data_IF_010575601222
#
_entry.id   IF_010575601222
#
_cell.length_a   1.000
_cell.length_b   1.000
_cell.length_c   1.000
_cell.angle_alpha   90.00
_cell.angle_beta   90.00
_cell.angle_gamma   90.00
#
_symmetry.space_group_name_H-M   'P 1'
#
loop_
_entity.id
_entity.type
_entity.pdbx_description
1 polymer ?
#
# COMPACT_ATOMS: atom_id res chain seq x y z
N UNK A 1 1.93 19.37 -6.46
CA UNK A 1 2.78 19.10 -5.33
C UNK A 1 1.77 18.68 -4.72
N UNK A 2 0.79 19.55 -3.72
CA UNK A 2 -0.35 19.30 -3.09
C UNK A 2 -1.08 19.17 -3.37
N UNK A 3 -1.65 18.68 -4.49
CA UNK A 3 -2.85 17.98 -5.08
C UNK A 3 -2.40 16.44 -4.86
N UNK A 4 -1.39 15.77 -4.57
CA UNK A 4 -0.95 14.33 -4.01
C UNK A 4 -0.94 14.63 -2.21
N UNK A 5 -0.20 15.22 -1.79
CA UNK A 5 -0.91 15.90 -0.18
C UNK A 5 -2.12 15.62 0.34
N UNK A 6 -2.80 16.45 -0.47
CA UNK A 6 -4.20 16.28 -0.32
C UNK A 6 -5.20 14.82 -0.62
N UNK A 7 -4.48 14.02 -1.95
CA UNK A 7 -4.63 12.59 -1.84
C UNK A 7 -4.57 11.88 -0.90
N UNK A 8 -3.32 11.91 -0.23
CA UNK A 8 -2.92 11.01 1.04
C UNK A 8 -3.88 11.83 2.45
N UNK A 9 -4.20 12.57 2.39
CA UNK A 9 -5.21 13.20 3.32
C UNK A 9 -6.62 11.84 2.88
N UNK A 10 -7.08 12.25 1.88
CA UNK A 10 -8.35 11.58 1.50
C UNK A 10 -8.45 10.17 1.71
N UNK A 11 -7.47 9.44 1.73
CA UNK A 11 -6.66 8.13 1.84
C UNK A 11 -7.10 7.94 3.29
N UNK A 12 -5.93 8.82 3.81
CA UNK A 12 -5.89 8.95 5.96
C UNK A 12 -7.71 8.68 6.03
N UNK A 13 -8.53 9.17 5.59
CA UNK A 13 -9.91 9.50 5.82
C UNK A 13 -10.69 8.03 5.50
N UNK A 14 -10.24 7.71 4.13
CA UNK A 14 -11.37 6.43 3.79
C UNK A 14 -10.72 5.72 4.81
N UNK A 15 -9.35 5.38 5.25
CA UNK A 15 -8.60 3.84 5.79
C UNK A 15 -9.40 3.92 7.20
N UNK A 16 -9.59 5.43 7.83
CA UNK A 16 -9.96 5.39 9.17
C UNK A 16 -11.29 4.90 9.43
N UNK A 17 -12.26 5.33 8.03
CA UNK A 17 -13.29 4.76 7.92
C UNK A 17 -13.98 3.38 7.58
N UNK A 18 -13.10 2.85 7.09
CA UNK A 18 -13.02 1.36 6.53
C UNK A 18 -11.83 0.80 6.41
N UNK A 19 -10.97 0.62 7.58
CA UNK A 19 -9.72 -0.01 7.80
C UNK A 19 -9.13 -1.51 7.99
N UNK A 20 -10.62 -2.45 7.13
CA UNK A 20 -10.14 -3.44 6.63
C UNK A 20 -10.05 -3.62 5.13
N UNK A 21 -9.78 -2.51 4.65
CA UNK A 21 -10.49 -2.48 3.30
C UNK A 21 -8.75 -2.44 2.77
N UNK A 22 -8.46 -3.59 1.88
CA UNK A 22 -6.75 -3.39 1.04
C UNK A 22 -6.76 -2.23 0.42
N UNK A 23 -7.60 -2.33 -1.11
CA UNK A 23 -7.49 -1.44 -1.45
C UNK A 23 -6.85 0.39 -1.47
N UNK A 24 -7.58 0.80 -0.49
CA UNK A 24 -7.35 1.94 0.53
C UNK A 24 -6.16 2.07 0.75
N UNK A 25 -5.51 0.66 1.32
CA UNK A 25 -3.45 0.83 1.26
C UNK A 25 -3.00 1.23 0.08
N UNK A 26 -3.55 0.30 -1.00
CA UNK A 26 -3.03 0.13 -1.92
C UNK A 26 -3.29 1.79 -2.88
N UNK A 27 -4.11 2.56 -2.85
CA UNK A 27 -3.98 4.08 -3.45
C UNK A 27 -2.95 4.44 -2.63
N UNK A 28 -3.30 4.64 -1.33
CA UNK A 28 -2.36 5.27 -0.62
C UNK A 28 -0.60 5.35 -0.78
N UNK A 29 -0.52 4.08 -1.17
CA UNK A 29 0.76 3.28 -0.95
C UNK A 29 0.94 4.06 -2.40
N UNK A 30 0.05 4.13 -3.56
CA UNK A 30 0.22 4.57 -4.84
C UNK A 30 0.85 6.33 -5.26
N UNK A 31 0.06 6.72 -4.06
CA UNK A 31 0.32 8.27 -3.90
C UNK A 31 1.20 8.74 -3.34
N UNK A 32 2.01 7.79 -2.15
CA UNK A 32 2.80 8.42 -1.47
C UNK A 32 4.32 7.42 -2.47
N UNK A 33 4.18 6.71 -3.22
CA UNK A 33 4.99 6.22 -3.93
C UNK A 33 5.64 7.68 -4.88
N UNK A 34 4.44 8.65 -5.40
CA UNK A 34 4.57 9.41 -6.17
C UNK A 34 5.18 10.75 -5.60
N UNK A 35 4.88 11.10 -4.55
CA UNK A 35 5.48 11.76 -3.57
C UNK A 35 7.03 11.57 -3.12
N UNK A 36 7.46 10.44 -3.59
CA UNK A 36 8.62 9.93 -3.09
C UNK A 36 8.79 9.13 -1.46
N UNK A 37 7.90 8.79 -1.00
CA UNK A 37 7.64 8.39 0.66
C UNK A 37 7.63 7.20 0.36
N UNK A 38 8.91 6.25 -0.33
CA UNK A 38 8.98 4.97 -0.84
C UNK A 38 9.01 4.10 0.59
N UNK A 39 9.50 4.60 2.12
CA UNK A 39 9.35 3.79 2.99
C UNK A 39 7.83 3.17 3.58
N UNK A 40 6.96 4.74 3.74
CA UNK A 40 5.51 4.27 3.79
C UNK A 40 4.67 3.85 2.66
N UNK A 41 4.86 3.99 1.60
CA UNK A 41 4.38 3.08 0.47
C UNK A 41 4.65 1.52 0.87
N UNK A 42 5.81 1.22 1.17
CA UNK A 42 5.50 0.07 1.45
C UNK A 42 5.42 -0.53 2.87
N UNK A 43 4.96 0.05 3.71
CA UNK A 43 4.40 0.00 4.82
C UNK A 43 2.81 -0.57 4.30
N UNK A 44 2.52 0.52 3.90
CA UNK A 44 1.00 0.30 2.93
C UNK A 44 0.55 -0.84 2.23
N UNK A 45 1.75 -1.01 1.34
CA UNK A 45 1.78 -2.22 0.66
C UNK A 45 1.78 -3.52 1.49
N UNK A 46 2.36 -4.07 2.61
CA UNK A 46 2.61 -4.89 4.32
C UNK A 46 1.32 -4.80 4.35
N UNK A 47 0.68 -3.91 4.76
CA UNK A 47 -0.99 -3.55 5.35
C UNK A 47 -1.93 -4.10 4.59
N UNK A 48 -1.70 -3.73 3.17
CA UNK A 48 -2.90 -4.42 2.15
C UNK A 48 -2.88 -5.77 2.01
N UNK A 49 -1.34 -6.27 1.82
CA UNK A 49 -0.85 -7.64 1.55
C UNK A 49 -1.82 -8.36 3.22
N UNK A 50 -1.52 -8.06 4.24
CA UNK A 50 -2.35 -8.51 5.00
C UNK A 50 -3.47 -9.01 5.46
N UNK A 51 -4.27 -7.71 5.14
CA UNK A 51 -5.80 -7.15 5.25
C UNK A 51 -6.41 -8.48 3.81
N UNK A 52 -5.45 -9.14 2.74
CA UNK A 52 -5.82 -9.82 2.13
C UNK A 52 -5.88 -10.76 2.61
N UNK A 53 -4.45 -11.64 3.23
CA UNK A 53 -4.63 -12.63 3.77
C UNK A 53 -5.45 -12.95 4.78
N UNK A 54 -6.46 -12.31 5.30
CA UNK A 54 -7.35 -11.96 6.29
C UNK A 54 -8.62 -12.06 5.93
N UNK A 55 -9.09 -11.48 4.71
CA UNK A 55 -10.81 -11.16 3.92
C UNK A 55 -11.35 -12.61 3.83
N UNK A 56 -12.05 -12.61 4.48
CA UNK A 56 -13.33 -14.11 4.16
C UNK A 56 -13.87 -13.21 2.92
N UNK A 57 -13.73 -12.93 2.55
CA UNK A 57 -14.37 -12.24 0.91
C UNK A 57 -13.50 -12.02 -0.44
N UNK A 58 -13.93 -12.97 -1.50
CA UNK A 58 -13.47 -13.02 -2.50
C UNK A 58 -12.35 -11.79 -2.66
N UNK A 59 -11.06 -12.26 -3.82
CA UNK A 59 -10.07 -10.84 -3.68
C UNK A 59 -10.01 -10.81 -4.84
N UNK A 60 -10.03 -9.70 -5.78
CA UNK A 60 -9.57 -9.37 -7.14
C UNK A 60 -8.31 -10.00 -7.44
N UNK A 61 -7.99 -10.73 -8.06
CA UNK A 61 -6.75 -11.54 -8.75
C UNK A 61 -5.87 -10.02 -9.22
N UNK A 62 -6.40 -9.29 -9.92
CA UNK A 62 -5.77 -8.38 -10.32
C UNK A 62 -5.23 -7.49 -8.65
N UNK A 63 -6.03 -6.96 -7.83
CA UNK A 63 -5.63 -6.50 -7.31
C UNK A 63 -4.20 -7.69 -6.22
N UNK A 64 -4.49 -8.48 -5.93
CA UNK A 64 -3.44 -9.57 -5.70
C UNK A 64 -2.68 -9.62 -5.98
N UNK A 65 -2.57 -9.93 -7.55
CA UNK A 65 -0.99 -10.01 -8.45
C UNK A 65 -0.62 -8.01 -8.30
N UNK A 66 -0.65 -7.07 -8.26
CA UNK A 66 -0.08 -5.87 -8.03
C UNK A 66 0.16 -5.52 -6.49
N UNK A 67 -0.48 -6.22 -5.69
CA UNK A 67 0.04 -5.93 -4.47
C UNK A 67 1.35 -6.86 -3.94
N UNK A 68 1.27 -8.48 -4.53
CA UNK A 68 2.20 -9.17 -4.49
C UNK A 68 3.28 -8.69 -5.28
N UNK A 69 3.48 -8.00 -6.51
CA UNK A 69 4.68 -7.33 -7.15
C UNK A 69 5.31 -6.32 -6.69
N UNK A 70 4.65 -5.70 -5.77
CA UNK A 70 4.78 -4.43 -5.20
C UNK A 70 5.20 -4.49 -3.73
N UNK A 71 4.88 -5.90 -3.37
CA UNK A 71 5.58 -6.25 -2.11
C UNK A 71 6.97 -6.79 -2.33
N UNK A 72 7.02 -7.58 -3.45
CA UNK A 72 8.59 -8.07 -3.57
C UNK A 72 9.75 -6.70 -4.35
N UNK A 73 9.25 -5.76 -4.61
CA UNK A 73 10.15 -4.83 -4.92
C UNK A 73 10.36 -4.45 -3.84
N UNK A 74 9.68 -4.13 -2.60
CA UNK A 74 9.60 -3.14 -1.49
C UNK A 74 10.73 -4.30 -0.19
N UNK A 75 10.86 -5.76 -0.79
CA UNK A 75 11.57 -6.65 -0.10
C UNK A 75 13.19 -6.16 -0.74
N UNK A 76 12.99 -6.03 -1.73
CA UNK A 76 14.23 -5.92 -2.64
C UNK A 76 15.34 -4.82 -2.23
N UNK A 77 14.39 -4.03 -2.65
CA UNK A 77 14.87 -2.04 -2.03
C UNK A 77 15.42 -2.55 -0.87
N UNK A 78 14.71 -2.76 0.63
CA UNK A 78 15.55 -3.30 1.71
C UNK A 78 16.71 -3.96 1.61
N UNK A 79 16.79 -5.00 1.40
CA UNK A 79 17.98 -5.98 0.90
C UNK A 79 19.07 -5.39 0.45
N UNK A 80 18.67 -4.14 -0.33
CA UNK A 80 20.12 -3.72 -1.34
C UNK A 80 20.42 -2.30 -0.53
N UNK A 81 19.30 -1.69 0.63
CA UNK A 81 19.76 -1.12 1.51
C UNK A 81 20.67 -1.23 2.63
N UNK A 82 20.29 -2.69 3.38
CA UNK A 82 21.37 -3.19 3.72
C UNK A 82 21.26 -3.55 5.20
N UNK A 83 19.07 -3.47 5.16
CA UNK A 83 18.70 -3.23 6.59
C UNK A 83 18.22 -4.65 6.55
N UNK A 84 18.83 -6.00 7.22
CA UNK A 84 18.65 -7.17 7.78
C UNK A 84 18.82 -7.19 9.21
#
# INVERSE_FOLDING_TARGET
>A
MDDLELMVKRCDEAIEQTPDQADLHRDRALVLTLLGHQAKACDDVAMAVSLLKRSRQPVDPMLQHELQVRQSSCKQSRTMAGSD
#
